data_IF_223903632490
#
_entry.id   IF_223903632490
#
_cell.length_a   1.000
_cell.length_b   1.000
_cell.length_c   1.000
_cell.angle_alpha   90.00
_cell.angle_beta   90.00
_cell.angle_gamma   90.00
#
_symmetry.space_group_name_H-M   'P 1'
#
loop_
_entity.id
_entity.type
_entity.pdbx_description
1 polymer ?
#
# COMPACT_ATOMS: atom_id res chain seq x y z
N UNK A 1 -16.77 19.24 -7.64
CA UNK A 1 -15.46 19.48 -6.79
C UNK A 1 -14.25 19.96 -7.16
N UNK A 2 -13.40 20.17 -8.09
CA UNK A 2 -12.74 20.64 -8.44
C UNK A 2 -12.79 22.72 -8.38
N UNK A 3 -13.73 23.18 -8.82
CA UNK A 3 -14.04 24.69 -8.66
C UNK A 3 -14.25 24.95 -7.74
N UNK A 4 -14.75 24.11 -6.06
CA UNK A 4 -14.70 24.50 -4.90
C UNK A 4 -12.91 24.68 -4.13
N UNK A 5 -12.38 23.45 -5.04
CA UNK A 5 -11.08 23.28 -4.19
C UNK A 5 -10.07 25.06 -4.83
N UNK A 6 -10.56 25.35 -6.18
CA UNK A 6 -9.93 26.80 -7.28
C UNK A 6 -10.27 27.52 -5.92
N UNK A 7 -11.48 27.63 -5.49
CA UNK A 7 -12.18 28.75 -5.05
C UNK A 7 -10.91 28.77 -3.36
N UNK A 8 -11.26 27.95 -2.73
CA UNK A 8 -10.48 27.71 -1.60
C UNK A 8 -8.76 27.91 -1.77
N UNK A 9 -8.56 27.75 -2.44
CA UNK A 9 -7.19 28.35 -2.99
C UNK A 9 -7.41 29.93 -3.34
N UNK A 10 -7.69 30.22 -3.98
CA UNK A 10 -7.87 31.57 -4.15
C UNK A 10 -8.03 32.20 -2.86
N UNK A 11 -9.13 31.83 -1.95
CA UNK A 11 -9.14 32.35 -0.81
C UNK A 11 -8.10 32.32 0.41
N UNK A 12 -7.30 31.56 -0.03
CA UNK A 12 -5.85 31.07 1.16
C UNK A 12 -4.79 31.89 0.51
N UNK A 13 -4.61 31.90 -0.86
CA UNK A 13 -3.72 32.76 -1.45
C UNK A 13 -3.99 34.51 -0.94
N UNK A 14 -5.26 34.61 -1.12
CA UNK A 14 -5.63 36.38 -0.91
C UNK A 14 -5.62 36.23 0.70
N UNK A 15 -5.81 35.62 1.25
CA UNK A 15 -5.73 35.76 2.86
C UNK A 15 -4.12 35.94 3.53
N UNK A 16 -3.12 34.62 2.76
CA UNK A 16 -1.53 35.03 3.03
C UNK A 16 -1.43 36.01 2.65
N UNK A 17 -1.38 36.65 1.23
CA UNK A 17 -0.87 38.33 2.01
C UNK A 17 -1.54 39.22 2.01
N UNK A 18 -2.91 39.22 2.52
CA UNK A 18 -3.34 40.07 3.55
C UNK A 18 -2.53 40.17 5.03
N UNK A 19 -2.74 38.89 5.68
CA UNK A 19 -2.22 38.79 6.93
C UNK A 19 -0.52 39.07 6.96
N UNK A 20 0.17 38.22 5.54
CA UNK A 20 1.99 38.10 6.07
C UNK A 20 2.55 39.39 5.66
N UNK A 21 1.78 40.29 4.38
CA UNK A 21 1.99 40.70 4.01
C UNK A 21 3.54 41.12 3.12
N UNK A 22 3.63 39.64 2.85
CA UNK A 22 5.01 38.94 2.04
C UNK A 22 4.34 38.49 0.85
N UNK A 23 5.00 38.59 -0.05
CA UNK A 23 4.67 37.90 -1.63
C UNK A 23 4.54 36.78 -1.56
N UNK A 24 3.71 36.23 -2.40
CA UNK A 24 3.60 34.62 -2.57
C UNK A 24 4.63 33.74 -3.16
N UNK A 25 4.94 32.97 -2.32
CA UNK A 25 6.16 31.95 -2.90
C UNK A 25 5.76 30.94 -3.98
N UNK A 26 6.38 30.64 -4.47
CA UNK A 26 6.62 29.57 -5.62
C UNK A 26 5.12 28.56 -5.29
N UNK A 27 5.65 27.76 -4.07
CA UNK A 27 4.71 26.97 -3.96
C UNK A 27 3.10 27.13 -3.63
N UNK A 28 3.05 27.94 -3.79
CA UNK A 28 1.44 28.61 -3.70
C UNK A 28 1.20 28.80 -5.32
N UNK A 29 1.65 29.12 -6.14
CA UNK A 29 1.47 29.20 -7.35
C UNK A 29 1.57 27.36 -7.67
N UNK A 30 2.35 26.23 -7.30
CA UNK A 30 2.20 25.08 -7.73
C UNK A 30 0.66 24.84 -7.47
N UNK A 31 0.77 24.84 -6.32
CA UNK A 31 -0.95 24.93 -5.41
C UNK A 31 -2.16 24.74 -6.42
N UNK A 32 -2.26 25.88 -7.39
CA UNK A 32 -2.95 26.75 -7.90
C UNK A 32 -3.47 25.60 -9.12
N UNK A 33 -1.81 25.24 -9.79
CA UNK A 33 -2.12 24.01 -10.57
C UNK A 33 -2.89 22.47 -10.00
N UNK A 34 -2.86 22.15 -9.00
CA UNK A 34 -3.28 20.77 -7.96
C UNK A 34 -5.03 20.27 -8.87
N UNK A 35 -6.11 21.51 -9.09
CA UNK A 35 -7.33 20.74 -9.45
C UNK A 35 -6.76 20.59 -10.86
N UNK A 36 -6.38 21.00 -11.80
CA UNK A 36 -6.09 20.24 -13.49
C UNK A 36 -5.01 19.15 -12.71
N UNK A 37 -4.60 18.90 -12.67
CA UNK A 37 -3.76 17.43 -11.71
C UNK A 37 -4.22 16.73 -11.02
N UNK A 38 -5.32 16.80 -10.45
CA UNK A 38 -5.65 15.84 -9.86
C UNK A 38 -7.14 15.38 -10.68
N UNK A 39 -7.58 16.22 -12.02
CA UNK A 39 -8.38 15.60 -12.55
C UNK A 39 -7.54 14.39 -13.79
N UNK A 40 -6.50 14.74 -13.93
CA UNK A 40 -5.77 14.25 -15.19
C UNK A 40 -4.90 13.14 -14.86
N UNK A 41 -4.49 13.00 -13.24
CA UNK A 41 -3.71 11.90 -13.01
C UNK A 41 -4.52 11.37 -11.89
N UNK A 42 -5.25 11.73 -11.16
CA UNK A 42 -5.87 11.37 -9.84
C UNK A 42 -5.25 12.01 -8.68
N UNK A 43 -4.90 11.68 -7.73
CA UNK A 43 -4.63 12.01 -6.43
C UNK A 43 -3.11 12.24 -6.35
N UNK A 44 -2.91 13.06 -6.30
CA UNK A 44 -1.30 13.82 -6.05
C UNK A 44 0.07 13.20 -5.73
N UNK A 45 -0.59 12.19 -3.94
CA UNK A 45 0.34 11.69 -3.61
C UNK A 45 0.97 10.35 -4.44
N UNK A 46 0.44 9.72 -5.05
CA UNK A 46 0.86 8.64 -6.02
C UNK A 46 2.23 8.87 -6.58
N UNK A 47 2.07 10.47 -6.87
CA UNK A 47 2.96 11.12 -7.90
C UNK A 47 4.10 11.56 -7.36
N UNK A 48 4.35 11.42 -5.71
CA UNK A 48 5.22 12.21 -5.24
C UNK A 48 6.65 11.27 -5.09
N UNK A 49 7.88 12.46 -5.35
CA UNK A 49 9.41 11.66 -5.42
C UNK A 49 9.72 11.14 -3.79
N UNK A 50 9.17 11.38 -3.30
CA UNK A 50 10.10 10.38 -2.20
C UNK A 50 10.46 9.57 -1.75
N UNK A 51 10.21 8.59 -2.61
CA UNK A 51 10.69 7.20 -2.78
C UNK A 51 12.20 6.92 -3.21
N UNK A 52 11.98 7.94 -4.57
CA UNK A 52 13.27 8.42 -5.22
C UNK A 52 14.12 9.16 -4.57
N UNK A 53 14.05 10.42 -3.59
CA UNK A 53 14.67 10.72 -2.83
C UNK A 53 15.56 9.52 -1.83
N UNK A 54 14.50 9.10 -0.90
CA UNK A 54 15.08 7.64 -0.43
C UNK A 54 15.79 6.85 -1.19
N UNK A 55 16.09 6.49 -2.45
CA UNK A 55 16.75 5.63 -2.85
C UNK A 55 18.69 6.24 -3.22
N UNK A 56 17.87 7.94 -3.25
CA UNK A 56 19.81 8.67 -2.70
C UNK A 56 20.70 8.24 -2.02
N UNK A 57 19.89 7.92 -0.55
CA UNK A 57 20.59 7.95 0.34
C UNK A 57 21.74 6.66 -0.02
N UNK A 58 21.65 5.67 -0.57
CA UNK A 58 22.53 4.95 -1.01
C UNK A 58 24.09 5.54 -1.32
N UNK A 59 23.29 6.28 -2.62
CA UNK A 59 24.50 7.00 -3.50
C UNK A 59 25.38 7.90 -2.33
N UNK A 60 24.70 8.93 -1.82
CA UNK A 60 25.37 10.05 -1.22
C UNK A 60 26.23 8.82 0.06
N UNK A 61 25.52 7.91 0.76
CA UNK A 61 26.72 7.47 1.64
C UNK A 61 27.83 6.51 0.75
N UNK A 62 27.78 5.87 -0.76
CA UNK A 62 28.80 5.67 -1.20
C UNK A 62 29.79 6.71 -1.52
N UNK A 63 29.25 7.73 -1.96
CA UNK A 63 29.88 8.91 -2.74
C UNK A 63 30.78 9.51 -1.19
N UNK A 64 30.05 9.64 0.13
CA UNK A 64 31.24 10.11 1.04
C UNK A 64 31.70 9.25 1.47
N UNK A 65 31.80 7.88 1.83
CA UNK A 65 32.90 6.94 1.78
C UNK A 65 34.13 6.45 0.72
N UNK A 66 34.18 7.45 -0.19
CA UNK A 66 35.29 7.72 -1.16
C UNK A 66 36.24 8.74 -1.36
N UNK A 67 37.41 8.40 -0.92
CA UNK A 67 38.25 9.45 -1.07
C UNK A 67 38.55 10.33 -2.81
N UNK A 68 38.63 9.38 -3.71
CA UNK A 68 38.87 9.70 -4.93
C UNK A 68 37.36 10.58 -5.74
N UNK A 69 37.58 11.78 -5.75
CA UNK A 69 36.10 12.61 -6.14
C UNK A 69 36.43 12.28 -7.75
N UNK A 70 37.54 12.21 -8.65
CA UNK A 70 37.66 11.81 -10.25
C UNK A 70 36.27 10.83 -10.53
N UNK A 71 35.53 11.55 -11.13
CA UNK A 71 34.77 10.45 -11.91
C UNK A 71 33.54 10.02 -10.83
N UNK A 72 32.96 10.89 -9.59
CA UNK A 72 32.60 10.26 -8.83
C UNK A 72 31.16 9.27 -9.27
N UNK A 73 30.16 9.73 -9.82
CA UNK A 73 29.01 9.46 -10.41
C UNK A 73 29.03 8.08 -11.35
N UNK A 74 30.39 7.79 -11.97
CA UNK A 74 30.68 6.36 -12.11
C UNK A 74 31.04 5.66 -11.22
N UNK A 75 31.76 5.74 -10.15
CA UNK A 75 32.15 5.24 -8.79
C UNK A 75 30.72 4.77 -8.23
N UNK A 76 29.97 6.26 -7.89
CA UNK A 76 28.16 5.76 -7.28
C UNK A 76 27.80 4.52 -8.20
N UNK A 77 27.74 4.76 -9.79
CA UNK A 77 27.19 3.93 -10.76
C UNK A 77 27.53 2.43 -10.38
N UNK A 78 28.98 2.01 -10.69
CA UNK A 78 29.38 0.73 -10.08
C UNK A 78 28.93 0.50 -8.98
N UNK A 79 29.07 0.91 -7.94
CA UNK A 79 28.80 0.30 -6.36
C UNK A 79 27.27 0.07 -6.57
N UNK A 80 26.45 0.62 -7.42
CA UNK A 80 24.84 0.28 -7.49
C UNK A 80 24.64 -1.08 -7.90
N UNK A 81 25.36 -0.87 -9.03
CA UNK A 81 25.49 -1.96 -9.93
C UNK A 81 26.15 -3.04 -9.26
N UNK A 82 27.17 -3.57 -8.59
CA UNK A 82 27.66 -4.09 -7.66
C UNK A 82 26.99 -5.06 -6.46
N UNK A 83 26.21 -3.93 -5.78
CA UNK A 83 25.14 -4.28 -4.80
C UNK A 83 23.87 -5.07 -5.81
N UNK A 84 23.27 -4.63 -6.97
CA UNK A 84 22.48 -5.85 -7.32
C UNK A 84 23.21 -6.90 -7.76
N UNK A 85 24.60 -6.79 -8.26
CA UNK A 85 25.20 -8.04 -8.39
C UNK A 85 25.01 -8.97 -7.37
N UNK A 86 25.49 -8.40 -6.48
CA UNK A 86 25.30 -9.67 -4.97
C UNK A 86 24.35 -10.06 -4.74
N UNK A 87 23.34 -8.71 -4.62
CA UNK A 87 21.82 -9.84 -4.06
C UNK A 87 21.13 -10.78 -5.26
N UNK A 88 21.73 -10.68 -6.75
CA UNK A 88 21.43 -11.82 -7.92
C UNK A 88 22.27 -12.92 -7.42
N UNK A 89 23.39 -12.96 -7.01
CA UNK A 89 24.38 -14.27 -6.74
C UNK A 89 24.08 -15.09 -5.30
N UNK A 90 23.67 -14.12 -4.52
CA UNK A 90 23.20 -14.93 -3.49
C UNK A 90 21.94 -15.34 -3.52
N UNK A 91 21.07 -15.19 -4.33
CA UNK A 91 19.73 -15.22 -4.89
C UNK A 91 18.60 -14.76 -3.45
N UNK A 92 19.33 -14.00 -2.98
CA UNK A 92 18.45 -13.09 -1.89
C UNK A 92 17.32 -11.79 -2.82
N UNK A 93 17.00 -11.80 -3.92
CA UNK A 93 15.97 -11.06 -4.61
C UNK A 93 14.91 -12.27 -3.05
N UNK A 94 14.00 -11.17 -2.65
CA UNK A 94 13.27 -11.39 -2.18
C UNK A 94 12.53 -13.21 -2.29
N UNK A 95 12.00 -13.87 -1.89
CA UNK A 95 11.30 -15.30 -2.23
C UNK A 95 10.32 -14.71 -2.35
N UNK A 96 9.23 -15.41 -3.09
CA UNK A 96 8.39 -15.19 -3.32
C UNK A 96 6.99 -15.51 -2.14
N UNK A 97 7.64 -15.27 -0.96
CA UNK A 97 6.87 -15.76 0.09
C UNK A 97 6.26 -14.41 1.58
N UNK A 98 5.61 -14.52 1.95
CA UNK A 98 4.98 -13.28 2.56
C UNK A 98 6.09 -13.27 3.29
N UNK A 99 6.34 -11.60 4.27
CA UNK A 99 7.41 -11.06 5.09
C UNK A 99 6.44 -11.08 6.66
N UNK A 100 6.39 -11.52 7.21
CA UNK A 100 5.33 -11.35 8.55
C UNK A 100 6.49 -10.30 10.05
N UNK A 101 5.18 -9.76 10.85
CA UNK A 101 5.43 -9.33 12.04
C UNK A 101 6.15 -10.44 12.70
N UNK A 102 6.30 -10.14 14.19
CA UNK A 102 6.64 -11.29 15.49
C UNK A 102 5.28 -11.65 15.61
N UNK A 103 4.95 -12.69 15.31
CA UNK A 103 3.74 -13.97 15.43
C UNK A 103 3.34 -14.25 17.01
N UNK A 104 2.40 -13.98 16.91
CA UNK A 104 1.40 -14.66 18.12
C UNK A 104 1.09 -15.69 18.16
N UNK A 105 1.00 -17.42 18.74
CA UNK A 105 -0.39 -18.51 18.59
C UNK A 105 -1.57 -17.82 18.44
N UNK A 106 -2.04 -19.21 17.34
CA UNK A 106 -3.53 -19.12 17.43
C UNK A 106 -3.65 -20.15 18.11
N UNK A 107 -5.19 -19.79 19.08
CA UNK A 107 -5.82 -21.21 19.48
C UNK A 107 -6.58 -22.09 18.46
N UNK A 108 -6.38 -23.16 19.10
CA UNK A 108 -6.84 -24.69 17.83
C UNK A 108 -8.24 -24.41 17.76
N UNK A 109 -9.53 -23.61 18.02
CA UNK A 109 -10.79 -23.51 17.70
C UNK A 109 -10.76 -22.40 16.50
N UNK A 110 -9.98 -21.56 16.43
CA UNK A 110 -9.58 -20.48 15.28
C UNK A 110 -8.77 -21.37 14.14
N UNK A 111 -8.19 -22.36 14.52
CA UNK A 111 -7.39 -23.50 13.11
C UNK A 111 -8.52 -24.09 12.60
N UNK A 112 -9.72 -24.77 13.33
CA UNK A 112 -10.49 -25.30 12.96
C UNK A 112 -11.69 -24.72 12.01
N UNK A 113 -11.93 -23.50 12.31
CA UNK A 113 -12.69 -22.27 12.07
C UNK A 113 -12.04 -22.01 10.34
N UNK A 114 -10.55 -21.94 10.27
CA UNK A 114 -9.78 -21.75 9.02
C UNK A 114 -9.85 -23.08 8.48
N UNK A 115 -9.33 -24.02 9.06
CA UNK A 115 -9.63 -25.55 8.25
C UNK A 115 -11.23 -25.68 7.25
N UNK A 116 -11.90 -25.19 8.16
CA UNK A 116 -13.49 -25.98 7.47
C UNK A 116 -13.65 -24.86 6.69
N UNK A 117 -13.06 -23.52 5.93
CA UNK A 117 -13.51 -22.75 5.34
C UNK A 117 -12.86 -23.23 4.03
N UNK A 118 -11.42 -23.74 4.46
CA UNK A 118 -10.30 -23.66 3.54
C UNK A 118 -9.86 -25.23 3.45
N UNK A 119 -10.92 -26.36 2.83
CA UNK A 119 -10.36 -28.22 2.89
C UNK A 119 -9.51 -28.09 1.78
N UNK A 120 -8.75 -27.26 0.93
CA UNK A 120 -7.62 -27.64 0.65
C UNK A 120 -6.63 -27.79 1.38
N UNK A 121 -6.36 -26.66 2.52
CA UNK A 121 -5.26 -27.14 3.32
C UNK A 121 -4.88 -28.49 4.49
N UNK A 122 -3.45 -28.60 4.30
CA UNK A 122 -3.84 -29.78 4.98
C UNK A 122 -3.75 -29.87 6.63
N UNK A 123 -4.18 -30.69 7.28
CA UNK A 123 -4.98 -30.84 8.67
C UNK A 123 -3.52 -30.32 9.89
N UNK A 124 -2.14 -30.61 9.52
CA UNK A 124 -0.97 -30.55 10.19
C UNK A 124 -0.88 -28.75 10.05
N UNK A 125 -1.59 -27.77 9.47
CA UNK A 125 -1.54 -26.69 9.62
C UNK A 125 -0.95 -25.65 10.74
N UNK A 126 0.25 -25.34 11.15
CA UNK A 126 0.73 -24.09 12.40
C UNK A 126 0.28 -22.92 11.71
N UNK A 127 -0.88 -22.09 12.22
CA UNK A 127 -1.22 -20.72 12.16
C UNK A 127 -0.50 -19.74 13.16
N UNK A 128 0.04 -18.53 12.78
CA UNK A 128 0.39 -17.51 13.40
C UNK A 128 -0.63 -16.15 13.65
N UNK A 129 -0.38 -15.21 14.37
CA UNK A 129 -1.44 -14.44 13.85
C UNK A 129 -0.81 -13.03 13.68
N UNK A 130 -0.34 -12.13 13.60
CA UNK A 130 0.10 -11.04 12.90
C UNK A 130 -0.43 -9.45 13.22
N UNK A 131 0.79 -8.90 13.14
CA UNK A 131 0.02 -7.39 13.05
C UNK A 131 -0.22 -6.88 11.45
N UNK A 132 1.03 -7.18 10.94
CA UNK A 132 1.11 -6.79 9.40
C UNK A 132 1.64 -8.17 9.11
N UNK A 133 1.35 -7.81 7.23
CA UNK A 133 2.20 -8.72 6.49
C UNK A 133 2.36 -8.44 5.40
N UNK A 134 3.58 -8.05 4.83
CA UNK A 134 4.48 -7.79 3.84
C UNK A 134 3.82 -9.02 2.18
N UNK A 135 3.32 -8.57 1.48
CA UNK A 135 3.05 -9.39 -0.05
C UNK A 135 5.02 -9.33 -0.07
N UNK A 136 5.09 -10.58 -1.42
CA UNK A 136 6.22 -10.78 -2.16
C UNK A 136 6.21 -9.17 -2.92
N UNK A 137 5.17 -9.00 -3.95
CA UNK A 137 5.17 -7.38 -4.21
C UNK A 137 5.06 -6.33 -3.40
N UNK A 138 5.89 -6.44 -2.18
CA UNK A 138 6.61 -5.13 -1.18
C UNK A 138 5.03 -4.63 -0.70
N UNK A 139 3.37 -5.18 -1.06
CA UNK A 139 2.58 -4.27 -0.22
C UNK A 139 2.23 -4.75 1.12
N UNK A 140 2.34 -4.06 1.89
CA UNK A 140 1.90 -4.34 3.37
C UNK A 140 0.55 -4.23 3.41
N UNK A 141 -0.30 -5.45 4.16
CA UNK A 141 -1.22 -5.42 4.73
C UNK A 141 -1.70 -5.51 6.45
N UNK A 142 -2.17 -4.77 7.07
CA UNK A 142 -2.58 -4.58 8.48
C UNK A 142 -4.16 -4.60 8.44
N UNK A 143 -4.44 -4.82 10.22
CA UNK A 143 -5.55 -4.80 10.29
C UNK A 143 -6.18 -3.48 10.01
N UNK A 144 -7.57 -3.68 9.86
CA UNK A 144 -8.71 -2.66 9.41
C UNK A 144 -8.48 -1.99 8.26
N UNK A 145 -7.72 -2.67 7.27
CA UNK A 145 -7.46 -2.21 5.88
C UNK A 145 -8.30 -2.89 5.35
N UNK A 146 -9.33 -2.01 3.86
CA UNK A 146 -9.85 -2.55 3.28
C UNK A 146 -9.50 -3.18 1.57
N UNK A 147 -10.09 -4.47 1.42
CA UNK A 147 -9.06 -5.08 0.55
C UNK A 147 -10.46 -5.15 -1.01
N UNK A 148 -9.93 -5.42 -1.73
CA UNK A 148 -11.21 -5.77 -2.52
C UNK A 148 -10.57 -7.32 -2.62
N UNK A 149 -11.92 -8.13 -2.77
CA UNK A 149 -11.71 -9.68 -3.23
C UNK A 149 -11.77 -9.78 -4.18
N UNK A 150 -13.20 -9.51 -4.62
CA UNK A 150 -13.74 -10.06 -6.05
C UNK A 150 -14.78 -8.63 -6.84
N UNK A 151 -15.43 -8.97 -7.96
CA UNK A 151 -16.10 -8.15 -8.64
C UNK A 151 -17.51 -8.72 -8.74
N UNK A 152 -18.72 -8.36 -8.52
CA UNK A 152 -19.86 -8.79 -8.34
C UNK A 152 -20.06 -9.34 -10.13
N UNK A 153 -20.73 -10.22 -10.38
CA UNK A 153 -21.04 -10.65 -11.82
C UNK A 153 -22.31 -10.00 -12.35
N UNK A 154 -23.01 -9.95 -11.40
CA UNK A 154 -24.50 -8.89 -11.98
C UNK A 154 -24.13 -7.42 -12.34
N UNK A 155 -23.21 -6.64 -11.57
CA UNK A 155 -23.45 -5.22 -11.70
C UNK A 155 -21.71 -5.35 -12.02
N UNK A 156 -20.87 -5.60 -12.01
CA UNK A 156 -19.55 -5.61 -12.16
C UNK A 156 -19.21 -4.43 -11.05
N UNK A 157 -19.44 -4.96 -10.05
CA UNK A 157 -19.22 -3.72 -9.15
C UNK A 157 -18.03 -4.30 -7.64
N UNK A 158 -16.54 -3.98 -7.80
CA UNK A 158 -16.06 -4.32 -6.81
C UNK A 158 -16.58 -4.62 -5.32
N UNK A 159 -16.06 -5.67 -4.85
CA UNK A 159 -16.77 -6.45 -3.41
C UNK A 159 -15.82 -6.17 -2.63
N UNK A 160 -15.68 -5.39 -1.82
CA UNK A 160 -15.35 -4.87 -0.61
C UNK A 160 -15.06 -5.81 0.70
N UNK A 161 -14.12 -6.22 1.34
CA UNK A 161 -13.79 -6.48 2.55
C UNK A 161 -12.73 -5.99 3.52
N UNK A 162 -13.02 -5.54 5.11
CA UNK A 162 -12.19 -5.24 6.37
C UNK A 162 -11.10 -6.30 6.81
N UNK A 163 -9.90 -6.33 6.65
CA UNK A 163 -9.31 -7.14 7.41
C UNK A 163 -9.40 -7.19 8.81
N UNK A 164 -10.01 -7.94 9.78
CA UNK A 164 -9.79 -8.19 11.19
C UNK A 164 -8.75 -8.90 11.63
N UNK A 165 -8.24 -9.97 10.78
CA UNK A 165 -6.97 -10.77 11.67
C UNK A 165 -6.04 -11.24 10.48
N UNK A 166 -5.02 -11.30 10.40
CA UNK A 166 -3.93 -11.85 9.89
C UNK A 166 -3.26 -13.10 10.16
N UNK A 167 -3.34 -14.06 9.31
CA UNK A 167 -2.86 -15.94 9.54
C UNK A 167 -1.66 -16.20 8.62
N UNK A 168 -1.08 -16.49 9.14
CA UNK A 168 0.53 -16.91 8.16
C UNK A 168 0.64 -18.02 8.94
N UNK A 169 0.24 -19.34 7.57
CA UNK A 169 0.48 -20.61 8.09
C UNK A 169 1.71 -20.76 7.86
N UNK A 170 3.59 -21.98 8.11
CA UNK A 170 3.86 -22.15 8.44
C UNK A 170 4.90 -22.63 7.31
N UNK A 171 3.82 -24.29 7.11
CA UNK A 171 4.02 -24.89 6.36
C UNK A 171 3.81 -24.55 4.47
N UNK A 172 2.98 -23.67 4.40
CA UNK A 172 2.50 -23.38 3.10
C UNK A 172 3.86 -22.18 2.57
N UNK A 173 3.61 -21.01 3.75
CA UNK A 173 4.42 -19.95 3.22
C UNK A 173 3.55 -19.01 2.61
N UNK A 174 1.97 -19.32 3.23
CA UNK A 174 0.69 -18.39 2.56
C UNK A 174 0.34 -17.62 4.00
N UNK A 175 -0.38 -16.54 3.31
CA UNK A 175 -1.06 -15.52 4.26
C UNK A 175 -2.18 -15.73 3.78
N UNK A 176 -3.47 -15.98 5.07
CA UNK A 176 -4.63 -15.62 5.03
C UNK A 176 -5.14 -14.33 5.62
N UNK A 177 -6.29 -13.95 5.61
CA UNK A 177 -6.74 -12.99 5.89
C UNK A 177 -8.57 -13.27 6.33
N UNK A 178 -9.22 -13.23 7.24
CA UNK A 178 -10.43 -12.91 8.17
C UNK A 178 -10.69 -11.67 7.80
N UNK A 179 -11.61 -11.59 6.91
CA UNK A 179 -11.88 -10.41 6.45
C UNK A 179 -13.69 -10.60 6.90
N UNK A 180 -14.84 -9.51 6.91
CA UNK A 180 -15.78 -8.85 6.92
C UNK A 180 -15.70 -8.52 5.88
N UNK A 181 -16.93 -8.68 5.42
CA UNK A 181 -17.70 -8.19 3.49
C UNK A 181 -18.46 -6.86 3.86
N UNK A 182 -18.50 -6.31 2.81
CA UNK A 182 -19.35 -5.12 2.61
C UNK A 182 -20.16 -5.29 1.51
N UNK A 183 -20.89 -4.68 1.72
CA UNK A 183 -22.11 -4.80 0.41
C UNK A 183 -21.97 -3.15 -0.04
N UNK A 184 -21.41 -2.96 -1.24
CA UNK A 184 -21.19 -1.81 -2.45
C UNK A 184 -22.67 -1.73 -2.91
N UNK A 185 -22.99 -0.15 -2.01
CA UNK A 185 -24.33 0.62 -2.26
C UNK A 185 -24.51 1.00 -3.89
N UNK A 186 -23.33 2.11 -3.94
CA UNK A 186 -23.30 2.46 -5.67
C UNK A 186 -22.15 3.46 -5.61
N UNK A 187 -21.93 3.43 -6.27
CA UNK A 187 -20.44 4.51 -6.88
C UNK A 187 -20.75 5.82 -6.90
N UNK A 188 -20.39 6.71 -5.77
CA UNK A 188 -20.55 8.36 -5.99
C UNK A 188 -19.98 8.68 -6.41
N UNK A 189 -20.12 9.52 -8.14
CA UNK A 189 -19.51 10.35 -8.67
C UNK A 189 -18.41 11.29 -8.23
N UNK A 190 -19.15 12.11 -7.57
CA UNK A 190 -18.59 13.44 -6.37
C UNK A 190 -17.18 13.18 -6.41
N UNK A 191 -17.10 11.68 -5.13
CA UNK A 191 -15.82 11.51 -4.36
C UNK A 191 -15.15 10.62 -5.13
N UNK A 192 -15.39 10.05 -6.60
CA UNK A 192 -14.78 8.92 -6.94
C UNK A 192 -14.93 7.89 -6.16
N UNK A 193 -15.50 7.30 -5.36
CA UNK A 193 -15.83 6.74 -4.30
C UNK A 193 -16.82 5.51 -4.19
N UNK A 194 -16.77 4.06 -3.81
CA UNK A 194 -17.97 3.55 -3.45
C UNK A 194 -18.54 3.63 -2.10
N UNK A 195 -19.69 3.70 -2.10
CA UNK A 195 -20.02 3.58 -0.93
C UNK A 195 -20.71 2.34 -0.79
N UNK A 196 -20.21 1.84 0.64
CA UNK A 196 -20.10 0.84 0.96
C UNK A 196 -21.10 0.69 2.35
N UNK A 197 -21.55 -0.47 2.48
CA UNK A 197 -21.74 -0.72 3.89
C UNK A 197 -21.29 -1.70 4.93
N UNK A 198 -21.17 -2.44 5.48
CA UNK A 198 -20.55 -3.30 6.58
C UNK A 198 -21.98 -4.35 6.80
N UNK A 199 -21.39 -5.65 6.23
CA UNK A 199 -22.35 -6.95 6.87
C UNK A 199 -21.75 -7.50 7.86
N UNK A 200 -22.28 -8.46 8.48
CA UNK A 200 -21.91 -9.37 9.50
C UNK A 200 -21.44 -11.00 9.13
N UNK A 201 -20.94 -11.04 7.56
CA UNK A 201 -20.70 -12.42 6.89
C UNK A 201 -18.59 -12.12 7.14
N UNK A 202 -18.63 -13.09 7.45
CA UNK A 202 -17.00 -13.29 7.78
C UNK A 202 -16.81 -14.55 6.69
N UNK A 203 -15.08 -14.17 5.97
CA UNK A 203 -14.97 -15.35 5.37
C UNK A 203 -13.49 -15.33 5.79
N UNK A 204 -12.67 -16.07 5.44
CA UNK A 204 -11.21 -16.06 5.06
C UNK A 204 -10.65 -15.92 3.48
N UNK A 205 -9.99 -15.41 3.40
CA UNK A 205 -9.51 -15.24 2.00
C UNK A 205 -7.88 -15.21 1.85
N UNK A 206 -7.54 -16.17 0.86
CA UNK A 206 -5.84 -16.20 0.37
C UNK A 206 -5.65 -14.83 -0.03
N UNK A 207 -4.74 -14.17 0.67
CA UNK A 207 -4.31 -12.98 0.30
C UNK A 207 -3.28 -12.76 -0.82
N UNK A 208 -2.82 -14.08 -1.58
CA UNK A 208 -2.18 -14.20 -2.99
C UNK A 208 -3.24 -14.55 -3.92
N UNK A 209 -5.09 -14.90 -3.67
CA UNK A 209 -5.36 -14.78 -4.79
C UNK A 209 -6.02 -13.30 -4.97
N UNK A 210 -5.82 -12.23 -4.51
CA UNK A 210 -6.33 -10.79 -4.94
C UNK A 210 -6.51 -10.53 -6.20
N UNK A 211 -7.83 -10.24 -6.85
CA UNK A 211 -7.82 -9.57 -8.19
C UNK A 211 -7.12 -8.55 -7.55
N UNK A 212 -7.15 -7.45 -6.92
CA UNK A 212 -6.57 -6.31 -6.45
C UNK A 212 -5.47 -6.23 -5.60
N UNK A 213 -4.02 -6.15 -5.51
CA UNK A 213 -3.18 -6.75 -4.53
C UNK A 213 -2.69 -5.02 -3.33
N UNK A 214 -3.64 -4.40 -3.72
CA UNK A 214 -3.17 -3.01 -2.66
C UNK A 214 -4.28 -2.61 -2.30
N UNK A 215 -4.59 -2.74 -0.61
CA UNK A 215 -5.28 -2.64 0.22
C UNK A 215 -5.66 -0.92 -0.07
N UNK A 216 -7.11 -0.40 0.02
CA UNK A 216 -7.59 0.77 -0.01
C UNK A 216 -7.52 1.02 1.76
N UNK A 217 -6.00 1.41 2.07
CA UNK A 217 -6.23 1.85 3.46
C UNK A 217 -6.75 3.88 3.37
N UNK A 218 -7.76 4.16 4.45
CA UNK A 218 -7.91 5.42 5.03
C UNK A 218 -6.94 5.75 5.50
N UNK A 219 -5.14 6.15 5.25
CA UNK A 219 -4.68 7.22 5.72
C UNK A 219 -5.35 8.54 6.51
#
# INVERSE_FOLDING_TARGET
MTLILQDFIAEMNRLYIQLSHAPLQPKFHYVTHYPRMLLQFGPVVHLWSMRFEGKHRVGKKAAGSTSCRINLCKTVAKKIQLQLNDVFVQNTLRPPVFSTSVGNPVYHSVVDEICGQLPHLPCTSEFSSHSFVSSPLNVTYRRQDVIQIDLDPECMYPVFAQIQELFFERISGECYASVVHFTTEYFDNHYFAYKVSRTNERSIVALKNLTHPLPNTYA
#
